data_IF_023577548011
#
_entry.id   IF_023577548011
#
_cell.length_a   1.000
_cell.length_b   1.000
_cell.length_c   1.000
_cell.angle_alpha   90.00
_cell.angle_beta   90.00
_cell.angle_gamma   90.00
#
_symmetry.space_group_name_H-M   'P 1'
#
loop_
_entity.id
_entity.type
_entity.pdbx_description
1 polymer ?
#
# COMPACT_ATOMS: atom_id res chain seq x y z
N UNK A 1 -3.95 0.80 -20.18
CA UNK A 1 -2.35 1.09 -19.92
C UNK A 1 -1.99 1.85 -18.87
N UNK A 2 -1.74 3.04 -19.70
CA UNK A 2 -0.59 4.57 -18.86
C UNK A 2 -1.71 4.66 -17.68
N UNK A 3 -2.83 4.99 -18.16
CA UNK A 3 -4.01 5.93 -16.94
C UNK A 3 -3.50 4.76 -15.92
N UNK A 4 -3.78 3.48 -15.95
CA UNK A 4 -3.80 2.45 -15.04
C UNK A 4 -2.54 2.36 -14.28
N UNK A 5 -1.37 2.58 -14.96
CA UNK A 5 0.00 3.01 -14.34
C UNK A 5 0.17 4.11 -13.58
N UNK A 6 0.00 5.26 -13.78
CA UNK A 6 -0.19 6.52 -13.64
C UNK A 6 -0.57 6.54 -12.44
N UNK A 7 -2.12 5.96 -11.81
CA UNK A 7 -2.83 6.09 -11.02
C UNK A 7 -2.14 5.05 -9.82
N UNK A 8 -1.65 3.87 -10.39
CA UNK A 8 -0.62 3.42 -9.11
C UNK A 8 0.25 4.15 -8.83
N UNK A 9 1.15 4.86 -9.32
CA UNK A 9 2.36 5.65 -8.75
C UNK A 9 2.18 6.88 -8.17
N UNK A 10 1.11 7.27 -8.62
CA UNK A 10 0.36 8.87 -7.29
C UNK A 10 -0.01 8.38 -6.40
N UNK A 11 -0.18 6.95 -6.20
CA UNK A 11 -0.63 6.56 -4.69
C UNK A 11 0.55 6.41 -3.48
N UNK A 12 1.84 6.70 -4.31
CA UNK A 12 3.19 6.69 -3.55
C UNK A 12 3.50 5.17 -2.90
N UNK A 13 3.63 4.11 -3.34
CA UNK A 13 4.24 3.06 -2.55
C UNK A 13 5.73 3.20 -2.96
N UNK A 14 6.22 3.73 -3.96
CA UNK A 14 7.43 3.74 -4.39
C UNK A 14 8.28 4.41 -3.21
N UNK A 15 7.53 6.09 -2.47
CA UNK A 15 8.30 6.29 -1.88
C UNK A 15 7.78 6.18 -0.64
N UNK A 16 6.91 5.72 -0.10
CA UNK A 16 6.79 4.48 1.15
C UNK A 16 7.60 3.72 1.15
N UNK A 17 8.06 2.97 0.20
CA UNK A 17 9.38 1.95 0.25
C UNK A 17 10.77 2.48 0.33
N UNK A 18 10.92 3.39 -0.43
CA UNK A 18 12.02 4.29 -0.15
C UNK A 18 12.47 5.03 0.92
N UNK A 19 11.46 5.57 1.22
CA UNK A 19 11.43 6.10 2.76
C UNK A 19 11.62 4.96 3.85
N UNK A 20 11.03 3.98 3.45
CA UNK A 20 10.72 2.98 4.94
C UNK A 20 11.72 3.32 5.73
N UNK A 21 13.15 3.19 5.45
CA UNK A 21 14.11 2.80 6.46
C UNK A 21 14.64 4.07 7.38
N UNK A 22 14.60 5.48 6.92
CA UNK A 22 15.06 6.82 7.89
C UNK A 22 13.41 7.14 8.38
N UNK A 23 12.27 6.21 7.69
CA UNK A 23 11.05 6.80 8.39
C UNK A 23 10.75 5.40 10.35
N UNK A 24 11.86 4.31 9.92
CA UNK A 24 11.68 3.05 10.93
C UNK A 24 12.92 3.55 12.05
N UNK A 25 13.79 4.45 11.16
CA UNK A 25 15.21 4.73 11.95
C UNK A 25 14.37 6.04 13.55
N UNK A 26 13.21 6.79 12.87
CA UNK A 26 12.55 7.90 13.63
C UNK A 26 11.34 7.59 14.25
N UNK A 27 11.42 6.32 14.29
CA UNK A 27 9.96 5.60 14.40
C UNK A 27 10.17 4.96 15.93
N UNK A 28 11.08 4.07 15.66
CA UNK A 28 12.15 2.80 16.57
C UNK A 28 13.43 3.06 17.29
N UNK A 29 14.11 4.00 17.74
CA UNK A 29 14.83 4.49 18.31
C UNK A 29 15.95 2.85 18.84
N UNK A 30 15.42 1.99 19.37
CA UNK A 30 15.35 0.68 20.10
C UNK A 30 15.50 -0.19 19.21
N UNK A 31 15.57 -0.79 18.07
CA UNK A 31 15.40 -1.64 17.46
C UNK A 31 16.04 -1.49 15.89
N UNK A 32 16.99 -2.28 15.54
CA UNK A 32 17.57 -1.86 13.93
C UNK A 32 16.46 -1.84 13.05
N UNK A 33 16.51 -0.77 12.31
CA UNK A 33 15.69 -0.29 11.20
C UNK A 33 15.51 -1.57 10.44
N UNK A 34 16.92 -1.90 9.70
CA UNK A 34 16.83 -3.35 8.57
C UNK A 34 15.83 -3.99 9.08
N UNK A 35 15.56 -4.80 10.57
CA UNK A 35 14.62 -5.66 10.65
C UNK A 35 13.54 -5.17 10.71
N UNK A 36 12.72 -4.52 11.16
CA UNK A 36 11.28 -3.57 11.07
C UNK A 36 11.43 -3.51 9.25
N UNK A 37 11.99 -2.72 8.75
CA UNK A 37 11.93 -2.90 7.38
C UNK A 37 11.86 -4.36 6.84
N UNK A 38 12.46 -6.05 7.04
CA UNK A 38 12.19 -6.93 6.40
C UNK A 38 10.90 -7.04 7.24
N UNK A 39 10.36 -6.67 8.26
CA UNK A 39 8.94 -7.00 8.71
C UNK A 39 7.89 -6.47 7.89
N UNK A 40 7.80 -5.32 7.80
CA UNK A 40 7.19 -4.63 6.93
C UNK A 40 6.94 -5.16 5.72
N UNK A 41 8.03 -5.35 4.88
CA UNK A 41 8.13 -6.66 3.88
C UNK A 41 7.63 -7.64 3.98
N UNK A 42 7.29 -8.43 4.76
CA UNK A 42 6.67 -9.34 4.59
C UNK A 42 5.25 -9.55 5.29
N UNK A 43 4.93 -8.47 5.97
CA UNK A 43 3.33 -7.72 6.12
C UNK A 43 2.75 -7.43 5.03
N UNK A 44 3.38 -6.80 4.11
CA UNK A 44 3.27 -6.38 3.32
C UNK A 44 2.83 -7.21 1.91
N UNK A 45 3.50 -8.42 1.87
CA UNK A 45 3.36 -9.28 0.59
C UNK A 45 2.36 -10.57 1.40
N UNK A 46 2.26 -10.88 2.68
CA UNK A 46 0.93 -11.78 3.30
C UNK A 46 -0.45 -10.69 2.84
N UNK A 47 -0.22 -9.19 3.02
CA UNK A 47 -1.31 -7.96 2.86
C UNK A 47 -1.97 -9.05 1.08
N UNK A 48 -0.75 -8.38 0.42
CA UNK A 48 -0.87 -8.76 -1.21
C UNK A 48 -1.75 -10.14 -1.02
N UNK A 49 -1.33 -11.15 -0.38
CA UNK A 49 -2.53 -12.33 -0.50
C UNK A 49 -3.64 -12.66 -0.21
N UNK A 50 -3.99 -11.25 1.00
CA UNK A 50 -5.44 -11.37 1.48
C UNK A 50 -6.12 -10.70 0.58
N UNK A 51 -5.32 -9.55 -0.20
CA UNK A 51 -6.18 -8.46 -0.80
C UNK A 51 -6.80 -9.15 -1.98
N UNK A 52 -5.56 -10.16 -2.87
CA UNK A 52 -6.05 -10.75 -3.82
C UNK A 52 -7.58 -11.79 -3.05
N UNK A 53 -7.60 -12.62 -2.50
CA UNK A 53 -8.54 -12.99 -1.96
C UNK A 53 -9.80 -12.23 -1.84
N UNK A 54 -9.28 -11.05 -1.24
CA UNK A 54 -10.50 -10.35 -0.78
C UNK A 54 -10.98 -9.59 -2.23
N UNK A 55 -10.27 -9.75 -3.43
CA UNK A 55 -10.93 -9.12 -4.89
C UNK A 55 -11.64 -10.17 -5.30
N UNK A 56 -11.79 -11.37 -4.90
CA UNK A 56 -12.55 -12.13 -5.78
C UNK A 56 -14.05 -12.01 -5.07
N UNK A 57 -13.99 -12.06 -3.28
CA UNK A 57 -15.12 -11.95 -2.69
C UNK A 57 -16.05 -10.89 -2.79
N UNK A 58 -15.41 -9.59 -2.90
CA UNK A 58 -15.85 -8.10 -2.42
C UNK A 58 -16.26 -7.62 -3.82
N UNK A 59 -15.70 -8.10 -4.64
CA UNK A 59 -15.46 -7.57 -6.26
C UNK A 59 -15.02 -6.14 -6.40
N UNK A 60 -14.66 -5.80 -7.65
CA UNK A 60 -13.33 -5.47 -8.22
C UNK A 60 -13.59 -3.99 -7.82
N UNK A 61 -14.48 -3.25 -8.30
CA UNK A 61 -14.87 -1.46 -8.04
C UNK A 61 -15.05 -1.34 -6.52
N UNK A 62 -15.81 -2.46 -5.89
CA UNK A 62 -16.16 -1.69 -4.03
C UNK A 62 -14.53 -1.21 -3.36
N UNK A 63 -13.71 -2.71 -3.61
CA UNK A 63 -12.64 -2.81 -2.75
C UNK A 63 -11.95 -1.76 -2.96
N UNK A 64 -11.46 -0.77 -4.61
CA UNK A 64 -10.56 -0.39 -4.30
C UNK A 64 -10.58 1.24 -4.37
N UNK A 65 -12.27 1.58 -3.99
CA UNK A 65 -12.95 2.92 -3.52
C UNK A 65 -12.36 2.90 -1.81
N UNK A 66 -12.94 1.42 -1.83
CA UNK A 66 -12.28 1.30 -0.06
C UNK A 66 -11.08 1.75 -0.05
N UNK A 67 -9.89 1.08 -0.44
CA UNK A 67 -8.79 0.85 -0.15
C UNK A 67 -8.05 2.68 -0.32
N UNK A 68 -9.01 3.02 -1.77
CA UNK A 68 -8.05 4.18 -1.69
C UNK A 68 -8.57 5.61 -1.12
N UNK A 69 -9.45 5.48 -0.26
CA UNK A 69 -9.90 6.14 0.85
C UNK A 69 -9.30 5.73 1.96
N UNK A 70 -9.13 4.47 2.34
CA UNK A 70 -8.48 4.50 3.55
C UNK A 70 -6.74 4.82 3.24
N UNK A 71 -6.17 4.59 2.51
CA UNK A 71 -4.83 4.60 1.82
C UNK A 71 -4.63 6.17 2.16
N UNK A 72 -5.70 6.85 1.46
CA UNK A 72 -5.57 8.63 1.49
C UNK A 72 -5.55 8.87 2.59
N UNK A 73 -6.67 8.46 3.73
CA UNK A 73 -6.17 9.00 4.96
C UNK A 73 -5.09 8.97 6.01
N UNK A 74 -5.11 7.44 5.67
CA UNK A 74 -3.65 6.66 6.71
C UNK A 74 -2.35 7.87 5.74
N UNK A 75 -2.42 8.22 4.93
CA UNK A 75 -1.42 9.12 4.32
C UNK A 75 -1.54 10.86 4.66
N UNK A 76 -2.70 11.27 4.90
CA UNK A 76 -2.82 12.58 5.61
C UNK A 76 -2.25 12.32 6.70
N UNK A 77 -2.88 11.14 7.67
CA UNK A 77 -2.36 10.61 9.12
C UNK A 77 -0.78 10.94 9.40
N UNK A 78 0.02 10.13 8.42
CA UNK A 78 1.46 10.05 8.27
C UNK A 78 2.22 11.64 8.06
N UNK A 79 1.21 12.38 7.26
CA UNK A 79 2.15 13.43 6.80
C UNK A 79 2.03 14.34 7.90
N UNK A 80 0.81 14.25 8.60
CA UNK A 80 0.51 15.27 9.87
C UNK A 80 1.62 14.89 11.20
N UNK A 81 1.69 13.50 11.08
CA UNK A 81 2.27 13.26 12.39
C UNK A 81 3.95 13.63 11.73
N UNK A 82 4.15 13.41 10.82
CA UNK A 82 5.98 13.66 10.52
C UNK A 82 6.09 15.53 9.99
N UNK A 83 4.85 16.09 9.77
CA UNK A 83 5.05 17.88 9.95
C UNK A 83 4.99 18.06 11.13
N UNK A 84 4.24 17.57 12.24
CA UNK A 84 4.11 18.42 13.75
C UNK A 84 4.65 17.69 14.52
N UNK A 85 5.22 16.30 14.37
CA UNK A 85 5.23 15.43 15.61
C UNK A 85 5.10 15.80 16.80
N UNK A 86 3.34 15.77 16.95
CA UNK A 86 2.26 15.27 17.92
C UNK A 86 2.36 14.12 18.74
N UNK A 87 2.39 13.11 17.83
CA UNK A 87 2.85 11.58 18.58
C UNK A 87 3.82 10.60 18.87
N UNK A 88 3.45 9.95 20.11
CA UNK A 88 4.39 9.36 20.38
C UNK A 88 5.20 8.60 19.07
N UNK A 89 6.20 7.70 18.96
CA UNK A 89 6.77 7.80 17.75
C UNK A 89 6.01 6.11 17.24
N UNK A 90 5.51 5.06 18.40
CA UNK A 90 4.54 3.84 18.52
C UNK A 90 3.80 3.96 17.06
N UNK A 91 3.32 5.21 17.18
CA UNK A 91 2.10 5.52 16.67
C UNK A 91 1.96 5.60 15.10
N UNK A 92 3.36 6.37 14.87
CA UNK A 92 4.08 6.35 13.37
C UNK A 92 4.37 5.18 12.91
N UNK A 93 4.86 3.80 13.67
CA UNK A 93 5.05 2.56 13.33
C UNK A 93 3.59 1.87 12.97
N UNK A 94 2.70 2.25 13.50
CA UNK A 94 1.46 1.31 13.91
C UNK A 94 1.10 1.92 12.24
N UNK A 95 0.61 3.44 11.92
CA UNK A 95 0.22 3.79 10.64
C UNK A 95 1.00 3.67 9.83
N UNK A 96 2.28 3.27 9.66
CA UNK A 96 3.25 2.78 8.53
C UNK A 96 2.52 1.88 8.23
N UNK A 97 2.31 0.18 8.98
CA UNK A 97 2.00 -0.95 8.80
C UNK A 97 0.55 -0.99 8.16
N UNK A 98 -0.35 -0.16 9.06
CA UNK A 98 -2.04 -0.16 8.18
C UNK A 98 -2.01 0.87 6.76
N UNK A 99 -1.12 1.48 6.80
CA UNK A 99 -0.80 1.92 5.17
C UNK A 99 -0.24 1.39 4.49
N UNK A 100 0.76 0.37 4.64
CA UNK A 100 1.44 -0.54 3.76
C UNK A 100 0.13 -1.88 3.63
N UNK A 101 -0.40 -2.25 4.46
CA UNK A 101 -1.51 -3.58 4.19
C UNK A 101 -2.96 -2.66 3.35
N UNK A 102 -2.80 -1.42 3.46
CA UNK A 102 -4.18 -0.78 2.83
C UNK A 102 -3.90 -1.16 1.36
N UNK A 103 -2.52 -0.12 1.10
CA UNK A 103 -2.13 -0.03 -0.03
C UNK A 103 -1.97 -1.45 -1.04
N UNK A 104 -1.39 -2.07 -0.25
CA UNK A 104 -1.09 -3.33 -1.32
C UNK A 104 -2.13 -4.48 -1.38
N UNK A 105 -3.47 -3.80 -0.65
CA UNK A 105 -4.86 -4.53 -1.03
C UNK A 105 -5.48 -3.78 -2.04
N UNK A 106 -4.89 -2.56 -2.10
CA UNK A 106 -6.02 -1.82 -3.00
C UNK A 106 -5.23 -1.87 -4.58
N UNK A 107 -3.90 -1.12 -4.44
CA UNK A 107 -3.10 -0.70 -5.47
C UNK A 107 -2.47 -2.24 -6.31
N UNK A 108 -2.26 -3.14 -5.61
CA UNK A 108 -1.36 -4.03 -5.83
C UNK A 108 -2.18 -4.92 -6.64
N UNK A 109 -3.03 -5.36 -6.51
CA UNK A 109 -4.30 -6.73 -6.87
C UNK A 109 -4.91 -6.07 -8.18
N UNK A 110 -5.36 -4.80 -8.20
CA UNK A 110 -6.58 -4.32 -8.83
C UNK A 110 -5.78 -3.92 -10.23
N UNK A 111 -5.05 -3.69 -10.56
CA UNK A 111 -4.69 -3.04 -11.37
C UNK A 111 -4.04 -3.91 -12.36
N UNK A 112 -3.25 -5.19 -12.42
CA UNK A 112 -2.38 -6.45 -12.88
C UNK A 112 -3.58 -7.01 -13.10
N UNK A 113 -4.92 -7.29 -12.24
CA UNK A 113 -5.80 -7.90 -12.80
C UNK A 113 -6.65 -7.40 -13.80
N UNK A 114 -7.11 -5.64 -13.60
CA UNK A 114 -7.71 -5.43 -14.88
C UNK A 114 -7.17 -5.24 -15.64
N UNK A 115 -5.95 -5.34 -15.97
CA UNK A 115 -4.91 -5.42 -16.96
C UNK A 115 -4.85 -6.52 -17.55
N UNK A 116 -5.02 -7.77 -17.07
CA UNK A 116 -5.18 -9.24 -17.04
C UNK A 116 -6.84 -9.39 -18.19
N UNK A 117 -7.63 -8.84 -17.62
CA UNK A 117 -9.00 -8.85 -18.20
C UNK A 117 -9.28 -7.97 -19.26
N UNK A 118 -8.68 -7.06 -19.54
CA UNK A 118 -8.35 -6.45 -20.62
C UNK A 118 -7.63 -7.12 -22.03
N UNK A 119 -6.55 -7.76 -21.78
CA UNK A 119 -6.09 -8.50 -22.76
C UNK A 119 -6.52 -9.50 -22.61
N UNK A 120 -6.99 -10.25 -22.17
CA UNK A 120 -7.94 -11.89 -22.45
C UNK A 120 -9.35 -12.02 -23.59
N UNK A 121 -9.71 -10.55 -23.76
CA UNK A 121 -10.59 -10.33 -24.78
C UNK A 121 -10.13 -10.27 -26.26
N UNK A 122 -8.54 -9.77 -25.87
CA UNK A 122 -8.53 -9.12 -27.27
C UNK A 122 -7.32 -10.21 -28.01
N UNK A 123 -6.84 -11.08 -27.34
CA UNK A 123 -6.04 -12.46 -27.70
C UNK A 123 -6.88 -13.21 -28.13
N UNK A 124 -8.28 -13.82 -27.50
CA UNK A 124 -9.11 -14.17 -28.45
C UNK A 124 -9.56 -14.37 -29.69
N UNK A 125 -9.65 -12.86 -30.12
CA UNK A 125 -9.86 -12.19 -31.70
C UNK A 125 -9.29 -12.76 -32.46
N UNK A 126 -8.27 -13.82 -32.44
CA UNK A 126 -6.89 -13.86 -33.72
C UNK A 126 -6.67 -15.32 -33.77
#
# INVERSE_FOLDING_TARGET
MVVLNTTVIFQGLLVAQVYAEPLFAEAVPSMSSTICCVIFTLVTIMAGFIGSFLIERLGRRLLMIYASFCTGVCCVILGTQIQLHWGPHWVTAMFMYIFGLTFTCGAGTVPCVLVAEIFLPEVSKH
#
